data_IF_922774409735
#
_entry.id   IF_922774409735
#
_cell.length_a   1.000
_cell.length_b   1.000
_cell.length_c   1.000
_cell.angle_alpha   90.00
_cell.angle_beta   90.00
_cell.angle_gamma   90.00
#
_symmetry.space_group_name_H-M   'P 1'
#
loop_
_entity.id
_entity.type
_entity.pdbx_description
1 polymer ?
#
# COMPACT_ATOMS: atom_id res chain seq x y z
N UNK A 1 8.09 -11.72 -17.37
CA UNK A 1 7.84 -10.68 -16.57
C UNK A 1 6.66 -9.25 -16.75
N UNK A 2 6.06 -9.24 -15.89
CA UNK A 2 5.23 -7.94 -16.13
C UNK A 2 5.81 -6.54 -15.95
N UNK A 3 5.81 -5.48 -15.90
CA UNK A 3 6.15 -4.19 -15.69
C UNK A 3 6.27 -4.03 -14.01
N UNK A 4 4.73 -4.28 -13.77
CA UNK A 4 4.76 -3.93 -11.97
C UNK A 4 5.68 -5.29 -11.05
N UNK A 5 5.89 -6.38 -11.52
CA UNK A 5 7.38 -6.77 -11.30
C UNK A 5 8.03 -6.69 -11.31
N UNK A 6 8.92 -5.97 -12.73
CA UNK A 6 9.98 -5.58 -12.51
C UNK A 6 10.41 -4.19 -11.84
N UNK A 7 9.22 -3.09 -11.65
CA UNK A 7 9.40 -2.19 -10.72
C UNK A 7 9.67 -2.52 -9.40
N UNK A 8 9.31 -3.27 -8.87
CA UNK A 8 8.77 -4.38 -7.59
C UNK A 8 10.19 -4.65 -7.16
N UNK A 9 10.84 -5.62 -8.45
CA UNK A 9 12.33 -5.95 -7.93
C UNK A 9 13.13 -4.70 -7.84
N UNK A 10 12.93 -3.74 -8.12
CA UNK A 10 13.99 -3.05 -8.32
C UNK A 10 13.56 -1.88 -7.09
N UNK A 11 12.57 -2.25 -6.27
CA UNK A 11 12.74 -1.34 -5.14
C UNK A 11 11.85 0.18 -5.51
N UNK A 12 11.28 0.03 -7.13
CA UNK A 12 10.88 1.49 -7.44
C UNK A 12 9.65 1.69 -6.90
N UNK A 13 8.44 1.39 -6.75
CA UNK A 13 7.35 0.61 -6.01
C UNK A 13 7.29 1.64 -4.91
N UNK A 14 6.51 2.32 -4.20
CA UNK A 14 6.10 3.01 -3.13
C UNK A 14 5.00 2.73 -2.56
N UNK A 15 3.76 2.49 -3.64
CA UNK A 15 2.56 2.28 -3.54
C UNK A 15 1.20 1.84 -4.12
N UNK A 16 0.81 0.99 -4.48
CA UNK A 16 0.21 0.30 -5.27
C UNK A 16 -1.40 0.79 -4.33
N UNK A 17 -2.48 1.34 -6.16
CA UNK A 17 -3.47 1.63 -5.32
C UNK A 17 -4.70 1.22 -6.32
N UNK A 18 -5.46 0.32 -6.08
CA UNK A 18 -6.56 0.05 -6.42
C UNK A 18 -7.76 0.56 -6.35
N UNK A 19 -8.15 1.27 -7.62
CA UNK A 19 -9.43 2.25 -7.33
C UNK A 19 -10.43 1.24 -8.14
N UNK A 20 -11.82 1.75 -7.38
CA UNK A 20 -13.54 0.90 -7.80
C UNK A 20 -14.02 1.95 -8.17
N UNK A 21 -14.50 1.97 -9.42
CA UNK A 21 -15.64 3.11 -10.03
C UNK A 21 -16.90 2.84 -10.35
N UNK A 22 -17.98 3.08 -10.48
CA UNK A 22 -19.39 2.88 -11.45
C UNK A 22 -18.93 3.23 -12.65
N UNK A 23 -19.35 1.93 -13.24
CA UNK A 23 -19.70 2.11 -15.00
C UNK A 23 -20.69 3.08 -15.44
N UNK A 24 -21.38 3.21 -14.80
CA UNK A 24 -22.81 4.03 -15.12
C UNK A 24 -22.41 5.59 -14.71
N UNK A 25 -22.04 5.46 -13.41
CA UNK A 25 -21.90 6.86 -13.18
C UNK A 25 -20.21 7.41 -12.88
N UNK A 26 -19.43 6.97 -13.41
CA UNK A 26 -17.98 6.92 -13.82
C UNK A 26 -17.60 7.73 -12.02
N UNK A 27 -18.06 7.60 -11.22
CA UNK A 27 -17.86 8.04 -9.85
C UNK A 27 -17.02 7.08 -9.28
N UNK A 28 -16.04 7.54 -8.30
CA UNK A 28 -14.37 6.46 -7.57
C UNK A 28 -15.38 5.88 -6.45
N UNK A 29 -15.94 5.22 -6.83
CA UNK A 29 -16.40 4.37 -5.14
C UNK A 29 -15.84 3.88 -3.72
N UNK A 30 -14.69 3.48 -4.61
CA UNK A 30 -13.95 2.80 -3.01
C UNK A 30 -12.30 2.66 -3.97
N UNK A 31 -11.76 2.94 -3.11
CA UNK A 31 -9.60 3.18 -3.10
C UNK A 31 -9.35 2.38 -2.08
N UNK A 32 -8.54 1.16 -2.42
CA UNK A 32 -7.48 0.62 -1.69
C UNK A 32 -6.24 0.90 -1.57
N UNK A 33 -5.69 1.15 -0.94
CA UNK A 33 -3.91 1.65 -0.79
C UNK A 33 -3.25 0.24 0.16
N UNK A 34 -2.87 0.51 -1.00
CA UNK A 34 -0.97 -0.88 -0.12
C UNK A 34 0.24 -0.41 -0.35
N UNK A 35 0.88 0.20 0.86
CA UNK A 35 2.53 0.73 1.14
C UNK A 35 2.94 -0.57 0.77
N UNK A 36 4.41 -0.29 -0.13
CA UNK A 36 5.27 -1.44 -0.52
C UNK A 36 6.51 -1.16 -0.44
N UNK A 37 7.01 -2.01 1.22
CA UNK A 37 8.10 -1.29 1.78
C UNK A 37 9.05 -2.53 1.27
N UNK A 38 10.60 -2.03 0.84
CA UNK A 38 11.28 -2.83 0.87
C UNK A 38 12.05 -3.71 1.58
N UNK A 39 12.31 -4.89 2.49
CA UNK A 39 13.13 -5.72 2.90
C UNK A 39 14.32 -5.39 2.96
N UNK A 40 15.09 -4.31 3.45
CA UNK A 40 16.58 -4.27 3.57
C UNK A 40 16.89 -3.05 2.71
N UNK A 41 15.79 -1.89 2.60
CA UNK A 41 16.32 -0.58 1.92
C UNK A 41 16.27 0.24 3.86
N UNK A 42 18.19 0.67 3.98
CA UNK A 42 17.51 2.05 4.87
C UNK A 42 16.78 2.98 4.42
N UNK A 43 15.38 3.18 4.75
CA UNK A 43 14.37 4.02 4.98
C UNK A 43 14.44 4.72 6.39
N UNK A 44 15.51 5.30 6.85
CA UNK A 44 15.22 6.02 8.01
C UNK A 44 15.09 7.39 7.46
N UNK A 45 13.23 7.29 7.03
CA UNK A 45 12.76 8.58 7.05
C UNK A 45 11.98 8.48 8.33
N UNK A 46 12.17 9.91 8.87
CA UNK A 46 11.65 10.18 10.48
C UNK A 46 10.55 10.68 10.20
N UNK A 47 9.69 9.71 10.86
CA UNK A 47 8.37 10.65 11.74
C UNK A 47 9.07 11.90 12.61
N UNK A 48 9.55 13.01 12.71
CA UNK A 48 9.30 14.08 13.96
C UNK A 48 8.28 13.93 15.05
N UNK A 49 8.39 13.17 15.93
CA UNK A 49 8.29 13.93 17.27
C UNK A 49 9.01 13.90 18.15
N UNK A 50 9.45 14.81 18.77
CA UNK A 50 9.66 15.33 20.55
C UNK A 50 9.87 13.88 21.37
N UNK A 51 11.60 14.50 21.84
CA UNK A 51 12.18 13.67 23.17
C UNK A 51 11.15 14.27 24.24
N UNK A 52 11.58 13.55 25.60
CA UNK A 52 12.65 13.70 25.89
C UNK A 52 13.44 12.82 26.96
N UNK A 53 14.90 12.94 26.48
CA UNK A 53 16.01 12.88 27.70
C UNK A 53 15.99 11.28 28.91
N UNK A 54 16.68 10.63 28.48
CA UNK A 54 17.66 9.88 29.70
C UNK A 54 18.58 9.37 29.37
N UNK A 55 19.80 9.59 29.73
CA UNK A 55 21.25 8.82 29.49
C UNK A 55 20.89 7.29 30.20
N UNK A 56 21.54 6.10 29.66
CA UNK A 56 22.51 5.24 30.31
C UNK A 56 23.21 4.12 29.04
N UNK A 57 24.38 4.16 29.34
CA UNK A 57 25.25 3.38 28.56
C UNK A 57 24.87 2.00 28.55
N UNK A 58 25.56 1.33 27.41
CA UNK A 58 25.40 -0.20 27.58
C UNK A 58 25.83 -0.58 25.73
N UNK A 59 27.31 -1.11 25.71
CA UNK A 59 27.34 -1.41 24.77
C UNK A 59 27.03 -3.16 24.57
N UNK A 60 26.29 -3.38 23.51
CA UNK A 60 26.16 -4.44 23.23
C UNK A 60 26.09 -4.76 21.80
N UNK A 61 27.20 -4.90 20.69
CA UNK A 61 27.51 -5.02 19.50
C UNK A 61 26.61 -6.04 18.62
N UNK A 62 25.26 -5.78 18.68
CA UNK A 62 24.39 -6.65 17.85
C UNK A 62 24.80 -6.39 16.55
N UNK A 63 25.09 -7.85 16.13
CA UNK A 63 25.17 -7.77 14.81
C UNK A 63 23.91 -8.47 14.11
N UNK A 64 23.44 -7.65 13.16
CA UNK A 64 21.62 -7.50 13.00
C UNK A 64 21.56 -8.27 11.62
N UNK A 65 22.07 -9.49 12.01
CA UNK A 65 22.05 -10.54 10.49
C UNK A 65 20.52 -10.68 9.85
N UNK A 66 20.35 -10.13 9.04
CA UNK A 66 19.77 -9.56 7.99
C UNK A 66 18.56 -11.13 7.73
N UNK A 67 17.73 -11.82 8.69
CA UNK A 67 17.22 -12.80 8.27
C UNK A 67 15.97 -12.29 7.52
N UNK A 68 16.35 -13.37 5.70
CA UNK A 68 15.27 -13.36 4.88
C UNK A 68 14.04 -14.20 5.00
N UNK A 69 13.32 -13.20 5.10
CA UNK A 69 11.92 -14.06 5.34
C UNK A 69 12.22 -15.35 4.55
N UNK A 70 11.38 -16.66 5.29
CA UNK A 70 10.84 -17.88 4.82
C UNK A 70 9.89 -17.76 3.79
N UNK A 71 9.85 -18.90 2.18
CA UNK A 71 8.16 -18.89 1.91
C UNK A 71 7.42 -18.89 2.54
N UNK A 72 7.24 -19.80 3.54
CA UNK A 72 6.11 -19.60 4.65
C UNK A 72 6.03 -18.86 5.36
N UNK A 73 6.88 -17.94 5.39
CA UNK A 73 5.96 -16.59 6.15
C UNK A 73 5.75 -15.71 5.47
N UNK A 74 6.08 -15.56 3.90
CA UNK A 74 5.35 -14.48 3.42
C UNK A 74 4.13 -15.42 2.71
N UNK A 75 3.99 -16.50 2.62
CA UNK A 75 2.77 -17.35 2.16
C UNK A 75 1.93 -16.82 3.51
N UNK A 76 1.86 -17.09 4.72
CA UNK A 76 1.58 -16.60 6.25
C UNK A 76 1.14 -14.96 5.88
N UNK A 77 1.65 -14.26 5.56
CA UNK A 77 1.67 -12.80 5.64
C UNK A 77 0.73 -12.69 4.06
N UNK A 78 0.64 -12.66 2.97
CA UNK A 78 -0.30 -13.15 2.15
C UNK A 78 -1.85 -13.15 2.64
N UNK A 79 -1.69 -14.61 2.92
CA UNK A 79 -2.68 -14.87 4.06
C UNK A 79 -3.75 -14.29 4.48
N UNK A 80 -2.62 -13.53 5.82
CA UNK A 80 -3.26 -12.35 6.62
C UNK A 80 -4.03 -11.13 5.59
N UNK A 81 -2.93 -10.73 4.93
CA UNK A 81 -3.87 -9.73 4.13
C UNK A 81 -4.78 -10.30 3.25
N UNK A 82 -5.28 -10.98 2.61
CA UNK A 82 -5.99 -11.81 2.24
C UNK A 82 -7.44 -11.99 3.06
N UNK A 83 -7.00 -12.12 4.12
CA UNK A 83 -8.37 -12.49 5.56
C UNK A 83 -8.51 -11.12 6.00
N UNK A 84 -7.67 -9.97 5.59
CA UNK A 84 -7.90 -8.56 6.13
C UNK A 84 -8.91 -8.07 5.00
N UNK A 85 -9.10 -8.33 3.99
CA UNK A 85 -9.44 -7.89 2.58
C UNK A 85 -10.94 -7.97 2.80
N UNK A 86 -11.18 -9.51 2.87
CA UNK A 86 -12.29 -10.21 2.97
C UNK A 86 -13.03 -9.60 4.40
N UNK A 87 -11.96 -9.33 5.25
CA UNK A 87 -13.40 -9.19 6.61
C UNK A 87 -13.64 -7.58 6.66
N UNK A 88 -13.14 -6.73 6.05
CA UNK A 88 -13.32 -5.52 5.40
C UNK A 88 -14.37 -5.19 5.03
N UNK A 89 -15.10 -6.17 4.13
CA UNK A 89 -15.95 -6.34 3.21
C UNK A 89 -17.53 -5.84 4.31
N UNK A 90 -17.79 -6.60 5.08
CA UNK A 90 -19.03 -6.26 6.09
C UNK A 90 -18.75 -4.49 6.59
N UNK A 91 -17.71 -4.24 6.29
CA UNK A 91 -17.82 -2.22 6.62
C UNK A 91 -18.15 -1.47 5.56
N UNK A 92 -17.94 -2.14 4.28
CA UNK A 92 -18.15 -1.21 3.38
C UNK A 92 -19.64 -1.28 3.05
N UNK A 93 -19.83 -0.12 2.28
CA UNK A 93 -21.11 -0.12 1.63
C UNK A 93 -21.31 -1.12 0.38
N UNK A 94 -22.46 -1.28 0.18
CA UNK A 94 -23.17 -2.16 -0.51
C UNK A 94 -22.72 -1.57 -2.51
N UNK A 95 -22.30 -1.93 -3.02
CA UNK A 95 -22.18 -1.37 -4.34
C UNK A 95 -23.40 -1.47 -5.25
N UNK A 96 -23.88 -0.92 -6.16
CA UNK A 96 -25.67 -0.46 -6.33
C UNK A 96 -25.42 -0.68 -7.95
N UNK A 97 -24.33 -0.96 -8.32
CA UNK A 97 -24.21 -0.43 -9.67
C UNK A 97 -22.95 -1.64 -10.46
N UNK A 98 -23.10 -1.73 -11.31
CA UNK A 98 -21.47 -2.32 -12.33
C UNK A 98 -20.53 -1.80 -11.67
N UNK A 99 -19.29 -1.98 -11.79
CA UNK A 99 -17.99 -1.81 -11.17
C UNK A 99 -17.00 -2.02 -12.24
N UNK A 100 -16.20 -0.62 -12.17
CA UNK A 100 -14.87 -1.25 -13.14
C UNK A 100 -13.57 -0.92 -11.92
N UNK A 101 -12.46 -1.70 -12.81
CA UNK A 101 -11.14 -1.21 -11.16
C UNK A 101 -9.97 -0.92 -12.32
N UNK A 102 -9.33 0.03 -11.62
CA UNK A 102 -7.77 0.42 -11.80
C UNK A 102 -6.90 0.41 -11.01
N UNK A 103 -5.49 -0.11 -11.54
CA UNK A 103 -4.14 0.03 -10.72
C UNK A 103 -3.77 1.35 -11.15
N UNK A 104 -3.61 1.77 -9.85
CA UNK A 104 -2.75 3.09 -10.10
C UNK A 104 -1.16 2.62 -9.30
N UNK A 105 -0.33 2.49 -10.02
CA UNK A 105 1.26 2.51 -9.47
C UNK A 105 1.81 3.59 -9.12
N UNK A 106 2.76 3.95 -7.78
CA UNK A 106 3.24 5.15 -7.24
C UNK A 106 4.33 4.49 -7.31
N UNK A 107 5.42 5.42 -8.07
CA UNK A 107 7.00 4.84 -8.68
C UNK A 107 7.68 6.03 -7.79
N UNK A 108 9.04 5.69 -7.62
CA UNK A 108 10.34 6.85 -7.67
C UNK A 108 9.99 7.60 -8.78
N UNK A 109 10.34 9.21 -8.69
CA UNK A 109 10.40 10.04 -9.48
C UNK A 109 11.54 9.68 -10.49
N UNK A 110 12.58 9.30 -10.32
CA UNK A 110 13.80 7.98 -11.03
C UNK A 110 13.34 6.79 -11.95
N UNK A 111 12.30 6.32 -11.79
CA UNK A 111 11.80 5.09 -11.76
C UNK A 111 11.74 5.19 -13.23
N UNK A 112 12.08 4.29 -14.21
CA UNK A 112 11.61 4.10 -15.76
C UNK A 112 10.40 3.85 -15.73
N UNK A 113 9.41 4.51 -16.50
CA UNK A 113 7.74 4.47 -16.90
C UNK A 113 8.16 4.28 -18.47
N UNK A 114 7.35 2.93 -18.73
CA UNK A 114 6.94 2.60 -20.04
C UNK A 114 6.01 3.41 -20.98
N UNK A 115 6.30 3.56 -22.45
CA UNK A 115 5.27 3.77 -22.92
C UNK A 115 3.82 3.85 -23.13
N UNK A 116 3.34 2.46 -22.19
CA UNK A 116 1.91 2.29 -21.95
C UNK A 116 1.77 2.18 -21.36
N UNK A 117 2.18 2.95 -19.74
CA UNK A 117 1.82 3.74 -18.75
C UNK A 117 1.69 5.07 -19.11
N UNK A 118 0.51 5.50 -18.43
CA UNK A 118 0.28 6.81 -18.58
C UNK A 118 0.26 7.74 -17.22
N UNK A 119 0.39 9.04 -17.24
CA UNK A 119 0.06 9.43 -16.07
C UNK A 119 -1.87 9.48 -15.54
N UNK A 120 -1.92 9.28 -14.34
CA UNK A 120 -3.60 9.10 -14.44
C UNK A 120 -3.71 9.98 -13.09
N UNK A 121 -4.84 10.64 -12.48
CA UNK A 121 -5.26 11.40 -11.62
C UNK A 121 -5.52 10.58 -10.37
N UNK A 122 -5.03 10.81 -8.85
CA UNK A 122 -5.27 10.20 -7.62
C UNK A 122 -6.13 9.32 -7.61
N UNK A 123 -7.59 9.58 -8.46
CA UNK A 123 -9.12 9.39 -7.83
C UNK A 123 -9.67 9.19 -6.44
N UNK A 124 -9.16 10.23 -5.56
CA UNK A 124 -9.34 11.03 -4.57
C UNK A 124 -11.15 10.38 -4.21
N UNK A 125 -11.37 9.90 -3.81
CA UNK A 125 -13.01 10.36 -2.72
C UNK A 125 -13.31 11.47 -1.62
N UNK A 126 -13.82 12.63 -2.38
CA UNK A 126 -13.98 13.77 -1.59
C UNK A 126 -14.59 13.39 -0.61
N UNK A 127 -15.79 13.10 -0.01
CA UNK A 127 -16.37 12.41 0.84
C UNK A 127 -16.54 11.55 1.66
N UNK A 128 -14.70 10.85 1.96
CA UNK A 128 -14.82 9.46 2.37
C UNK A 128 -14.73 9.51 3.79
N UNK A 129 -14.57 7.90 4.42
CA UNK A 129 -14.41 7.32 5.31
C UNK A 129 -13.31 6.58 5.49
N UNK A 130 -12.12 6.87 5.74
CA UNK A 130 -11.07 5.65 5.50
C UNK A 130 -10.74 5.05 7.06
N UNK A 131 -10.77 3.70 6.72
CA UNK A 131 -10.11 3.01 7.33
C UNK A 131 -9.39 2.26 6.94
N UNK A 132 -8.19 2.32 8.46
CA UNK A 132 -6.78 2.20 8.16
C UNK A 132 -6.78 0.70 9.00
N UNK A 133 -6.00 -0.31 8.28
CA UNK A 133 -5.72 -2.02 8.38
C UNK A 133 -4.59 -1.72 8.58
N UNK A 134 -3.98 -2.91 9.08
CA UNK A 134 -2.03 -3.00 9.78
C UNK A 134 -1.62 -3.35 8.37
N UNK A 135 -2.27 -3.58 7.36
CA UNK A 135 -1.65 -4.11 6.10
C UNK A 135 -1.97 -2.66 4.49
N UNK A 136 -2.78 -2.25 4.68
CA UNK A 136 -3.48 -1.43 3.98
C UNK A 136 -4.56 -0.50 4.51
N UNK A 137 -4.84 0.53 3.73
CA UNK A 137 -6.07 1.95 3.57
C UNK A 137 -6.91 1.32 2.90
N UNK A 138 -8.20 1.37 3.13
CA UNK A 138 -9.23 1.73 2.35
C UNK A 138 -10.12 2.75 2.46
N UNK A 139 -10.59 3.26 1.87
CA UNK A 139 -11.97 4.72 1.93
C UNK A 139 -12.80 4.25 1.04
N UNK A 140 -13.73 5.17 1.25
CA UNK A 140 -15.47 4.65 0.69
C UNK A 140 -15.83 5.71 0.44
N UNK A 141 -16.58 6.24 -0.77
CA UNK A 141 -17.72 7.07 -0.85
C UNK A 141 -18.40 7.15 0.47
N UNK A 142 -19.04 8.26 0.49
CA UNK A 142 -20.00 8.48 1.77
C UNK A 142 -21.32 8.84 1.35
N UNK A 143 -22.39 8.20 1.39
CA UNK A 143 -23.43 8.42 0.23
C UNK A 143 -24.01 9.49 1.23
#
# INVERSE_FOLDING_TARGET
MGQVESWLMNGDVQRLVVVVSGVDSGETLERWQFNVDLEGGDNCLGEENQKPNQKSSGSSNSNTKKNKKTTKEIHGEIQAIIRQVTASVTFLPLLSEPCSFDLLVYTKKDATVPKKWEDSDPCYIENSQSVKLRSFTTSVSLF
#
